data_IF_142674109463
#
_entry.id   IF_142674109463
#
_cell.length_a   1.000
_cell.length_b   1.000
_cell.length_c   1.000
_cell.angle_alpha   90.00
_cell.angle_beta   90.00
_cell.angle_gamma   90.00
#
_symmetry.space_group_name_H-M   'P 1'
#
loop_
_entity.id
_entity.type
_entity.pdbx_description
1 polymer ?
#
# COMPACT_ATOMS: atom_id res chain seq x y z
N UNK A 1 -74.73 29.16 -6.98
CA UNK A 1 -74.59 28.88 -5.45
C UNK A 1 -72.79 28.93 -6.02
N UNK A 2 -72.28 30.12 -5.26
CA UNK A 2 -70.75 29.42 -4.64
C UNK A 2 -69.79 29.56 -5.16
N UNK A 3 -68.90 29.68 -6.18
CA UNK A 3 -67.63 31.30 -5.49
C UNK A 3 -66.73 31.15 -6.20
N UNK A 4 -66.20 32.55 -6.35
CA UNK A 4 -64.89 32.72 -6.02
C UNK A 4 -63.58 32.00 -5.48
N UNK A 5 -62.52 32.10 -5.81
CA UNK A 5 -62.27 33.40 -6.26
C UNK A 5 -60.66 33.51 -6.77
N UNK A 6 -59.60 34.07 -7.04
CA UNK A 6 -58.03 34.47 -7.04
C UNK A 6 -57.30 33.90 -6.42
N UNK A 7 -56.10 33.45 -7.08
CA UNK A 7 -54.95 33.85 -6.76
C UNK A 7 -53.84 33.17 -7.66
N UNK A 8 -52.61 33.85 -8.66
CA UNK A 8 -51.16 34.48 -7.53
C UNK A 8 -50.46 33.15 -7.85
N UNK A 9 -48.95 32.99 -8.42
CA UNK A 9 -48.18 33.70 -8.45
C UNK A 9 -47.10 33.03 -9.78
N UNK A 10 -46.52 33.51 -10.15
CA UNK A 10 -45.15 33.29 -10.68
C UNK A 10 -44.39 33.15 -9.42
N UNK A 11 -43.19 32.14 -10.11
CA UNK A 11 -42.30 30.87 -9.07
C UNK A 11 -41.49 30.52 -10.11
N UNK A 12 -40.43 30.34 -11.02
CA UNK A 12 -39.32 29.86 -11.58
C UNK A 12 -38.34 29.31 -10.29
N UNK A 13 -38.62 28.08 -10.03
CA UNK A 13 -37.78 27.24 -8.82
C UNK A 13 -36.43 26.73 -9.71
N UNK A 14 -35.78 27.75 -9.57
CA UNK A 14 -34.29 26.69 -10.63
C UNK A 14 -34.10 25.52 -10.07
N UNK A 15 -34.14 24.43 -10.59
CA UNK A 15 -33.65 23.66 -10.33
C UNK A 15 -31.87 23.63 -10.04
N UNK A 16 -31.78 23.85 -8.62
CA UNK A 16 -29.97 23.67 -8.34
C UNK A 16 -29.90 22.13 -8.63
N UNK A 17 -28.84 22.21 -9.76
CA UNK A 17 -27.91 21.30 -10.13
C UNK A 17 -27.26 21.37 -8.66
N UNK A 18 -27.31 20.73 -7.69
CA UNK A 18 -26.29 20.51 -6.68
C UNK A 18 -25.08 19.94 -7.73
N UNK A 19 -24.01 20.29 -7.77
CA UNK A 19 -22.68 19.79 -7.99
C UNK A 19 -22.48 19.19 -6.73
N UNK A 20 -22.81 17.62 -6.90
CA UNK A 20 -22.46 16.76 -5.75
C UNK A 20 -20.64 16.65 -6.25
N UNK A 21 -20.03 17.46 -6.11
CA UNK A 21 -18.27 16.35 -6.21
C UNK A 21 -18.41 15.33 -6.12
N UNK A 22 -18.88 14.10 -7.27
CA UNK A 22 -18.22 12.92 -7.41
C UNK A 22 -16.41 12.76 -6.66
N UNK A 23 -16.71 12.77 -5.24
CA UNK A 23 -15.37 12.72 -4.54
C UNK A 23 -15.13 10.84 -5.84
N UNK A 24 -13.91 11.44 -6.56
CA UNK A 24 -13.77 10.44 -7.10
C UNK A 24 -12.70 9.20 -6.50
N UNK A 25 -14.02 7.95 -6.72
CA UNK A 25 -12.80 6.89 -5.63
C UNK A 25 -11.46 6.28 -6.08
N UNK A 26 -10.80 6.73 -4.72
CA UNK A 26 -9.40 6.56 -4.89
C UNK A 26 -9.08 4.85 -5.09
N UNK A 27 -8.85 3.80 -6.18
CA UNK A 27 -8.78 2.66 -5.95
C UNK A 27 -7.61 2.68 -5.70
N UNK A 28 -7.59 1.76 -4.72
CA UNK A 28 -6.43 0.83 -3.42
C UNK A 28 -6.76 -0.57 -4.07
N UNK A 29 -5.45 -0.95 -4.05
CA UNK A 29 -5.02 -1.97 -4.27
C UNK A 29 -3.93 -2.60 -3.26
N UNK A 30 -3.89 -3.71 -3.11
CA UNK A 30 -2.74 -4.70 -2.44
C UNK A 30 -2.07 -5.72 -3.16
N UNK A 31 -1.10 -5.53 -3.25
CA UNK A 31 -0.09 -6.77 -3.92
C UNK A 31 0.47 -7.66 -3.28
N UNK A 32 0.25 -8.56 -2.70
CA UNK A 32 0.97 -9.59 -1.82
C UNK A 32 2.12 -10.57 -2.52
N UNK A 33 3.36 -10.86 -2.65
CA UNK A 33 4.09 -11.93 -2.18
C UNK A 33 4.98 -12.65 -0.76
N UNK A 34 4.99 -13.89 -1.33
CA UNK A 34 5.55 -14.62 -0.01
C UNK A 34 6.71 -15.54 -0.43
N UNK A 35 7.88 -15.67 0.66
CA UNK A 35 8.72 -17.02 0.35
C UNK A 35 9.10 -16.95 1.33
N UNK A 36 9.78 -18.14 1.75
CA UNK A 36 10.31 -18.95 2.82
C UNK A 36 12.25 -18.91 2.31
N UNK A 37 12.80 -17.63 3.11
CA UNK A 37 13.88 -17.65 2.89
C UNK A 37 14.69 -17.46 4.33
N UNK A 38 15.06 -18.48 4.74
CA UNK A 38 15.67 -18.91 6.37
C UNK A 38 14.05 -19.22 7.30
N UNK A 39 13.42 -18.13 7.01
CA UNK A 39 11.96 -18.14 8.01
C UNK A 39 10.90 -17.74 6.79
N UNK A 40 9.54 -17.52 7.12
CA UNK A 40 8.51 -17.19 6.08
C UNK A 40 8.85 -15.81 6.18
N UNK A 41 8.87 -15.09 4.91
CA UNK A 41 8.27 -13.51 5.14
C UNK A 41 7.95 -13.46 3.94
N UNK A 42 6.44 -12.23 4.23
CA UNK A 42 5.45 -11.79 3.17
C UNK A 42 5.58 -10.38 3.26
N UNK A 43 5.82 -9.97 1.61
CA UNK A 43 5.63 -8.79 1.56
C UNK A 43 4.41 -7.92 0.45
N UNK A 44 3.74 -7.29 1.45
CA UNK A 44 2.44 -6.40 0.92
C UNK A 44 2.57 -4.86 0.42
N UNK A 45 2.39 -4.86 -1.06
CA UNK A 45 2.31 -3.41 -1.39
C UNK A 45 1.01 -2.78 -1.65
N UNK A 46 0.57 -1.67 -1.27
CA UNK A 46 -0.46 -0.80 -1.09
C UNK A 46 -0.53 -0.12 -2.19
N UNK A 47 -0.97 0.13 -3.32
CA UNK A 47 -0.86 1.61 -4.44
C UNK A 47 -2.13 1.94 -4.80
N UNK A 48 -2.14 3.30 -4.36
CA UNK A 48 -2.91 4.20 -4.55
C UNK A 48 -3.26 4.79 -6.09
N UNK A 49 -4.41 5.05 -6.51
CA UNK A 49 -4.85 5.94 -7.61
C UNK A 49 -3.68 5.72 -8.85
N UNK A 50 -4.28 4.72 -9.45
CA UNK A 50 -3.68 3.88 -10.33
C UNK A 50 -2.86 4.26 -11.94
N UNK A 51 -4.00 5.19 -12.02
CA UNK A 51 -3.20 6.66 -12.92
C UNK A 51 -2.23 7.36 -13.10
N UNK A 52 -1.59 7.51 -11.59
CA UNK A 52 -0.60 8.25 -11.21
C UNK A 52 0.19 7.69 -9.95
N UNK A 53 0.11 6.78 -9.80
CA UNK A 53 0.31 5.92 -8.52
C UNK A 53 1.55 6.38 -7.66
N UNK A 54 1.09 6.97 -6.27
CA UNK A 54 1.37 7.27 -5.28
C UNK A 54 1.70 5.83 -4.42
N UNK A 55 2.42 5.17 -4.07
CA UNK A 55 2.48 4.12 -3.06
C UNK A 55 2.77 4.33 -1.93
N UNK A 56 1.42 4.39 -1.00
CA UNK A 56 1.41 4.87 0.03
C UNK A 56 2.30 4.10 1.00
N UNK A 57 2.05 2.46 0.59
CA UNK A 57 1.90 1.96 1.82
C UNK A 57 2.83 0.41 1.62
N UNK A 58 4.49 0.61 1.69
CA UNK A 58 4.88 -0.98 1.56
C UNK A 58 4.59 -1.98 3.26
N UNK A 59 4.22 -2.94 3.46
CA UNK A 59 4.32 -3.60 4.62
C UNK A 59 5.05 -4.55 4.36
N UNK A 60 6.02 -4.86 5.42
CA UNK A 60 6.89 -6.09 5.48
C UNK A 60 6.45 -7.21 6.35
N UNK A 61 5.86 -8.32 6.70
CA UNK A 61 5.47 -9.03 7.77
C UNK A 61 6.79 -10.31 7.70
N UNK A 62 7.36 -10.70 8.82
CA UNK A 62 8.35 -11.85 9.02
C UNK A 62 7.64 -12.69 9.96
N UNK A 63 7.29 -13.50 9.74
CA UNK A 63 6.60 -15.12 10.96
C UNK A 63 8.39 -16.09 11.24
N UNK A 64 8.74 -15.41 12.15
CA UNK A 64 9.64 -16.59 12.91
C UNK A 64 9.09 -17.43 14.17
N UNK A 65 9.34 -18.71 14.40
CA UNK A 65 9.76 -19.11 15.85
C UNK A 65 11.01 -19.31 16.24
N UNK A 66 11.95 -18.94 15.51
CA UNK A 66 13.37 -19.12 16.47
C UNK A 66 14.67 -18.53 15.37
N UNK A 67 15.57 -17.67 15.83
CA UNK A 67 16.57 -16.56 14.70
C UNK A 67 16.28 -15.21 14.67
N UNK A 68 17.43 -14.81 14.57
CA UNK A 68 17.20 -13.23 14.15
C UNK A 68 17.91 -12.93 13.00
N UNK A 69 17.54 -11.53 12.13
CA UNK A 69 17.91 -11.12 11.26
C UNK A 69 17.92 -9.99 10.78
N UNK A 70 19.00 -8.99 9.70
CA UNK A 70 18.40 -7.77 9.30
C UNK A 70 16.94 -7.96 7.98
N UNK A 71 16.66 -6.73 7.71
CA UNK A 71 15.89 -6.28 6.53
C UNK A 71 16.75 -4.94 5.50
N UNK A 72 16.18 -4.71 4.60
CA UNK A 72 15.75 -3.34 3.81
C UNK A 72 15.20 -3.61 2.71
N UNK A 73 13.80 -2.64 2.91
CA UNK A 73 12.69 -2.28 1.56
C UNK A 73 13.58 -0.97 0.92
N UNK A 74 13.07 -1.94 -0.61
CA UNK A 74 13.41 -0.67 -1.53
C UNK A 74 11.95 -0.98 -2.46
N UNK A 75 12.09 0.69 -2.97
CA UNK A 75 10.90 1.20 -4.31
C UNK A 75 11.62 1.57 -5.30
N UNK A 76 11.30 1.93 -6.23
CA UNK A 76 11.39 3.10 -7.35
C UNK A 76 12.62 3.75 -7.16
N UNK A 77 12.93 4.48 -5.88
CA UNK A 77 13.31 5.59 -5.73
C UNK A 77 14.48 5.00 -4.83
N UNK A 78 14.61 3.92 -4.47
CA UNK A 78 15.85 3.31 -3.71
C UNK A 78 15.44 3.01 -2.18
N UNK A 79 16.31 2.81 -1.27
CA UNK A 79 16.25 2.53 0.20
C UNK A 79 15.02 3.16 0.60
N UNK A 80 13.92 2.53 1.22
CA UNK A 80 12.79 3.02 1.93
C UNK A 80 12.88 3.12 3.20
N UNK A 81 13.28 1.71 3.68
CA UNK A 81 13.54 1.58 5.19
C UNK A 81 14.41 0.66 5.23
N UNK A 82 14.95 -0.02 6.69
CA UNK A 82 15.80 -1.10 7.19
C UNK A 82 15.77 -1.47 8.68
N UNK A 83 16.12 -2.39 8.84
CA UNK A 83 16.74 -2.55 10.09
C UNK A 83 17.00 -2.04 11.52
N UNK A 84 17.61 -0.62 10.87
CA UNK A 84 17.91 0.61 12.03
C UNK A 84 16.78 0.31 13.12
N UNK A 85 15.61 0.37 12.59
CA UNK A 85 14.23 0.44 13.07
C UNK A 85 14.16 -1.25 14.16
N UNK A 86 14.66 -2.09 14.02
CA UNK A 86 14.14 -3.18 14.62
C UNK A 86 14.82 -4.40 13.58
N UNK A 87 15.34 -5.38 13.94
CA UNK A 87 15.71 -6.58 13.19
C UNK A 87 14.60 -7.93 13.09
N UNK A 88 14.56 -8.47 12.00
CA UNK A 88 13.32 -9.34 12.81
C UNK A 88 13.88 -10.24 13.90
N UNK A 89 12.97 -11.33 14.92
CA UNK A 89 13.20 -11.96 15.60
C UNK A 89 12.41 -12.64 16.56
N UNK A 90 12.57 -13.85 16.65
CA UNK A 90 11.60 -14.77 17.60
C UNK A 90 9.85 -14.20 17.91
N UNK A 91 9.17 -14.61 16.75
CA UNK A 91 7.70 -13.78 16.64
C UNK A 91 7.54 -13.62 15.58
N UNK A 92 6.08 -13.00 15.42
CA UNK A 92 5.83 -11.99 14.53
C UNK A 92 6.03 -10.91 14.49
N UNK A 93 6.76 -10.31 12.97
CA UNK A 93 6.93 -8.72 12.77
C UNK A 93 6.61 -7.99 12.24
N UNK A 94 5.95 -6.87 12.02
CA UNK A 94 5.48 -6.21 10.77
C UNK A 94 6.41 -4.69 10.48
N UNK A 95 6.61 -4.50 9.84
CA UNK A 95 7.33 -3.43 9.51
C UNK A 95 6.88 -2.59 8.17
N UNK A 96 6.92 -1.24 7.77
CA UNK A 96 6.12 -0.61 7.11
C UNK A 96 7.21 0.66 6.25
N UNK A 97 6.84 1.10 5.16
CA UNK A 97 7.33 2.16 4.80
C UNK A 97 6.56 2.74 3.35
N UNK A 98 6.86 4.28 3.45
CA UNK A 98 6.64 5.14 2.55
C UNK A 98 7.00 5.74 1.50
N UNK A 99 6.78 5.41 -0.05
CA UNK A 99 7.59 6.11 -0.90
C UNK A 99 6.70 5.95 -1.85
N UNK A 100 6.46 7.82 -2.81
CA UNK A 100 5.50 7.67 -4.12
C UNK A 100 6.63 6.36 -4.84
N UNK A 101 5.67 6.42 -6.30
CA UNK A 101 6.03 5.56 -7.35
C UNK A 101 5.44 5.13 -8.46
N UNK A 102 5.35 4.69 -9.36
CA UNK A 102 4.64 4.59 -10.44
C UNK A 102 4.21 3.13 -11.00
N UNK A 103 2.88 3.29 -11.57
CA UNK A 103 2.47 1.93 -12.13
C UNK A 103 3.34 0.96 -13.01
N UNK A 104 3.42 -0.44 -12.60
CA UNK A 104 4.60 -1.19 -12.94
C UNK A 104 6.35 -0.56 -12.49
N UNK A 105 6.05 -0.14 -11.25
CA UNK A 105 7.62 -0.16 -10.48
C UNK A 105 7.44 -1.32 -9.44
N UNK A 106 8.91 -1.81 -9.19
CA UNK A 106 9.07 -2.73 -8.89
C UNK A 106 9.68 -2.51 -7.23
N UNK A 107 8.89 -3.15 -6.45
CA UNK A 107 9.03 -2.93 -5.25
C UNK A 107 9.87 -4.46 -4.05
N UNK A 108 11.46 -4.34 -3.52
CA UNK A 108 11.53 -5.15 -2.83
C UNK A 108 11.94 -5.09 -1.70
N UNK A 109 11.77 -6.56 -0.70
CA UNK A 109 12.60 -6.71 0.40
C UNK A 109 13.80 -7.50 0.51
N UNK A 110 14.66 -7.19 1.16
CA UNK A 110 15.94 -8.16 0.95
C UNK A 110 15.78 -8.66 2.72
N UNK A 111 16.67 -9.56 2.86
CA UNK A 111 16.77 -10.01 4.07
C UNK A 111 18.02 -10.95 4.37
N UNK A 112 18.45 -11.01 5.53
CA UNK A 112 19.71 -11.88 6.00
C UNK A 112 19.55 -12.30 7.41
N UNK A 113 19.77 -13.10 7.36
CA UNK A 113 19.77 -14.27 8.27
C UNK A 113 21.18 -13.92 9.76
N UNK A 114 21.47 -14.00 10.92
CA UNK A 114 22.73 -13.83 11.72
C UNK A 114 22.60 -15.56 11.96
N UNK A 115 23.94 -15.35 12.23
CA UNK A 115 24.43 -16.72 12.36
C UNK A 115 25.60 -16.62 13.49
N UNK A 116 25.30 -15.53 14.35
CA UNK A 116 26.39 -15.27 15.58
C UNK A 116 27.70 -14.45 15.14
N UNK A 117 27.90 -15.22 13.88
CA UNK A 117 29.82 -14.63 13.60
C UNK A 117 28.87 -13.57 12.21
N UNK A 118 27.95 -13.18 12.38
CA UNK A 118 27.81 -11.72 11.23
C UNK A 118 26.17 -12.31 10.30
N UNK A 119 26.22 -11.98 9.40
CA UNK A 119 24.94 -11.88 8.58
C UNK A 119 25.11 -12.59 7.38
N UNK A 120 24.04 -13.42 7.05
CA UNK A 120 24.12 -14.07 5.46
C UNK A 120 22.59 -13.35 4.85
N UNK A 121 23.19 -12.96 4.00
CA UNK A 121 22.15 -12.30 2.67
C UNK A 121 21.36 -13.55 2.46
N UNK A 122 20.24 -13.20 2.23
CA UNK A 122 19.24 -13.90 1.00
C UNK A 122 20.14 -14.26 -0.84
N UNK A 123 19.41 -15.59 -0.96
CA UNK A 123 19.60 -15.72 -2.11
C UNK A 123 19.07 -14.84 -3.11
N UNK A 124 17.90 -14.21 -2.65
CA UNK A 124 17.01 -13.41 -3.85
C UNK A 124 16.04 -12.15 -3.07
N UNK A 125 16.17 -11.01 -3.64
CA UNK A 125 15.48 -10.23 -2.95
C UNK A 125 13.85 -10.84 -3.35
N UNK A 126 12.38 -10.45 -2.29
CA UNK A 126 11.49 -10.32 -2.18
C UNK A 126 10.61 -9.82 -3.13
N UNK A 127 9.94 -9.44 -4.14
CA UNK A 127 9.46 -8.23 -4.79
C UNK A 127 8.31 -8.94 -5.46
N UNK A 128 7.57 -7.16 -5.51
CA UNK A 128 6.19 -7.13 -5.99
C UNK A 128 6.58 -6.23 -6.92
N UNK A 129 5.10 -6.28 -8.27
CA UNK A 129 4.90 -5.18 -8.89
C UNK A 129 3.08 -5.19 -9.22
N UNK A 130 2.88 -3.69 -9.44
CA UNK A 130 1.78 -3.97 -9.83
C UNK A 130 1.62 -4.14 -11.45
N UNK A 131 1.02 -5.68 -11.73
CA UNK A 131 0.87 -6.04 -12.93
C UNK A 131 -0.02 -5.34 -13.83
N UNK A 132 0.44 -4.41 -15.13
CA UNK A 132 -0.33 -3.78 -15.84
C UNK A 132 -1.21 -5.02 -16.46
N UNK A 133 -2.35 -5.68 -16.08
CA UNK A 133 -3.30 -6.22 -16.84
C UNK A 133 -4.88 -5.30 -16.10
N UNK A 134 -5.36 -4.53 -16.54
CA UNK A 134 -7.08 -4.37 -16.19
C UNK A 134 -7.34 -4.47 -17.52
#
# INVERSE_FOLDING_TARGET
MKRMAVAMAAGIVLAGAASASATEATDIRTVCQSTTLFVSHELCVTFQNVADADVEKMEVRATTSTGMGHWELFGPRGTIKNSLDGEWKDRTHDWSGYQDGANGDLWCAVFWRDTGAGYIKGTQPLCVKATNRW
#
